data_IF_527141592272
#
_entry.id   IF_527141592272
#
_cell.length_a   1.000
_cell.length_b   1.000
_cell.length_c   1.000
_cell.angle_alpha   90.00
_cell.angle_beta   90.00
_cell.angle_gamma   90.00
#
_symmetry.space_group_name_H-M   'P 1'
#
loop_
_entity.id
_entity.type
_entity.pdbx_description
1 polymer ?
#
# COMPACT_ATOMS: atom_id res chain seq x y z
N UNK A 1 -8.76 -21.20 11.21
CA UNK A 1 -7.81 -20.71 10.19
C UNK A 1 -8.92 -19.28 9.48
N UNK A 2 -9.50 -18.27 10.20
CA UNK A 2 -8.46 -17.15 10.75
C UNK A 2 -8.26 -16.07 9.51
N UNK A 3 -9.18 -14.90 9.25
CA UNK A 3 -9.46 -13.77 8.50
C UNK A 3 -8.49 -12.65 9.05
N UNK A 4 -7.63 -12.94 9.84
CA UNK A 4 -6.78 -12.22 10.40
C UNK A 4 -5.58 -11.22 9.80
N UNK A 5 -5.68 -12.13 8.51
CA UNK A 5 -4.13 -12.64 7.78
C UNK A 5 -4.55 -10.90 6.50
N UNK A 6 -5.56 -10.56 6.62
CA UNK A 6 -6.23 -9.35 5.56
C UNK A 6 -6.04 -8.15 5.93
N UNK A 7 -5.74 -8.10 7.17
CA UNK A 7 -5.96 -6.43 8.42
C UNK A 7 -4.04 -6.03 8.36
N UNK A 8 -3.43 -6.69 7.86
CA UNK A 8 -1.62 -6.25 7.64
C UNK A 8 -1.31 -6.03 6.64
N UNK A 9 -1.73 -6.35 5.67
CA UNK A 9 -0.93 -6.45 3.74
C UNK A 9 -1.41 -4.75 3.31
N UNK A 10 -1.91 -3.64 3.96
CA UNK A 10 -2.17 -2.36 3.36
C UNK A 10 -1.79 -1.46 4.19
N UNK A 11 -0.48 -1.72 4.89
CA UNK A 11 -0.52 -0.74 5.73
C UNK A 11 1.05 0.14 5.46
N UNK A 12 1.16 1.29 5.40
CA UNK A 12 1.84 2.04 5.39
C UNK A 12 2.67 2.38 3.95
N UNK A 13 2.06 3.08 2.94
CA UNK A 13 2.56 4.05 1.83
C UNK A 13 2.18 5.73 2.77
N UNK A 14 2.78 6.15 3.46
CA UNK A 14 3.12 7.35 3.87
C UNK A 14 3.65 8.40 2.40
N UNK A 15 2.61 9.45 2.05
CA UNK A 15 3.01 10.26 1.31
C UNK A 15 3.36 11.55 1.87
N UNK A 16 4.00 11.95 1.87
CA UNK A 16 5.14 12.72 2.19
C UNK A 16 5.30 14.23 1.50
N UNK A 17 5.01 15.43 2.01
CA UNK A 17 4.42 16.43 1.04
C UNK A 17 5.73 17.84 1.98
N UNK A 18 6.81 18.47 1.14
CA UNK A 18 7.37 19.02 1.41
C UNK A 18 7.70 20.04 0.81
N UNK A 19 7.26 21.58 1.33
CA UNK A 19 8.22 23.19 0.97
C UNK A 19 9.09 22.80 -0.29
N UNK A 20 9.19 23.39 -1.43
CA UNK A 20 10.18 23.75 -2.41
C UNK A 20 11.28 23.83 -1.74
N UNK A 21 11.67 24.06 -0.61
CA UNK A 21 13.04 24.93 0.23
C UNK A 21 13.75 23.97 1.04
N UNK A 22 12.64 22.91 1.35
CA UNK A 22 12.85 21.52 2.39
C UNK A 22 13.66 20.45 1.99
N UNK A 23 14.88 20.86 1.04
CA UNK A 23 15.22 19.44 0.46
C UNK A 23 16.03 18.77 2.07
N UNK A 24 16.54 19.36 2.71
CA UNK A 24 17.40 18.78 4.03
C UNK A 24 16.44 17.83 4.91
N UNK A 25 15.11 18.09 4.79
CA UNK A 25 13.81 17.57 5.71
C UNK A 25 13.70 15.94 4.93
N UNK A 26 13.91 16.45 3.32
CA UNK A 26 13.28 15.18 2.42
C UNK A 26 14.50 14.14 2.32
N UNK A 27 15.59 14.77 2.46
CA UNK A 27 16.85 13.56 2.69
C UNK A 27 16.88 13.03 4.25
N UNK A 28 16.59 14.14 5.13
CA UNK A 28 16.60 12.93 6.26
C UNK A 28 15.22 11.60 6.63
N UNK A 29 14.37 12.68 6.30
CA UNK A 29 12.92 11.74 5.66
C UNK A 29 13.45 9.98 5.06
N UNK A 30 14.14 10.71 4.30
CA UNK A 30 14.23 8.64 3.27
C UNK A 30 15.51 7.98 4.14
N UNK A 31 16.46 9.16 4.76
CA UNK A 31 17.51 7.71 5.39
C UNK A 31 16.67 7.29 6.44
N UNK A 32 15.46 8.23 7.39
CA UNK A 32 14.84 7.13 8.43
C UNK A 32 14.39 6.19 7.97
N UNK A 33 13.56 6.54 6.59
CA UNK A 33 12.60 5.50 5.61
C UNK A 33 13.70 3.87 5.17
N UNK A 34 14.99 4.71 5.23
CA UNK A 34 15.77 3.44 4.70
C UNK A 34 16.44 2.87 5.90
N UNK A 35 16.63 3.26 7.06
CA UNK A 35 17.14 2.89 8.32
C UNK A 35 16.22 1.76 8.94
N UNK A 36 14.42 2.22 8.84
CA UNK A 36 13.79 1.44 9.33
C UNK A 36 13.50 0.03 8.36
N UNK A 37 13.74 0.56 6.78
CA UNK A 37 13.58 -0.98 5.87
C UNK A 37 15.06 -1.80 6.14
N UNK A 38 15.91 -1.27 6.61
CA UNK A 38 17.18 -2.34 7.18
C UNK A 38 16.71 -2.86 8.45
N UNK A 39 15.63 -2.75 9.26
CA UNK A 39 15.57 -3.40 10.64
C UNK A 39 14.38 -4.43 10.05
N UNK A 40 15.09 -5.47 10.38
CA UNK A 40 14.31 -6.68 10.46
C UNK A 40 13.54 -6.86 11.50
N UNK A 41 14.06 -6.41 12.64
CA UNK A 41 13.41 -7.02 13.86
C UNK A 41 11.87 -5.84 14.20
N UNK A 42 11.45 -5.10 13.19
CA UNK A 42 10.36 -3.47 13.22
C UNK A 42 9.74 -4.35 12.08
N UNK A 43 10.48 -4.79 10.92
CA UNK A 43 9.12 -4.48 9.69
C UNK A 43 10.37 -6.05 9.19
N UNK A 44 9.54 -6.77 9.83
CA UNK A 44 10.04 -8.37 9.50
C UNK A 44 10.05 -8.88 7.58
N UNK A 45 8.95 -8.52 7.07
CA UNK A 45 7.89 -8.96 5.76
C UNK A 45 7.99 -7.79 5.20
N UNK A 46 8.09 -6.84 5.50
CA UNK A 46 7.37 -5.82 4.66
C UNK A 46 8.42 -4.22 4.47
N UNK A 47 8.36 -3.73 3.13
CA UNK A 47 9.04 -2.38 3.23
C UNK A 47 8.04 -1.08 3.06
N UNK A 48 8.41 -0.19 3.65
CA UNK A 48 8.09 0.78 3.70
C UNK A 48 8.47 1.45 2.24
N UNK A 49 7.50 2.24 1.68
CA UNK A 49 7.53 2.17 0.46
C UNK A 49 7.06 4.00 0.51
N UNK A 50 7.65 4.68 0.10
CA UNK A 50 6.49 6.02 0.28
C UNK A 50 6.63 6.97 -1.16
N UNK A 51 5.78 7.80 -1.32
CA UNK A 51 5.78 9.14 -2.33
C UNK A 51 6.30 10.49 -1.74
N UNK A 52 6.80 11.45 -2.24
CA UNK A 52 7.45 12.26 -1.86
C UNK A 52 7.11 13.41 -2.83
N UNK A 53 6.03 14.51 -2.65
CA UNK A 53 5.60 15.68 -3.42
C UNK A 53 6.08 16.79 -2.98
N UNK A 54 6.58 17.61 -3.48
CA UNK A 54 7.12 19.31 -3.16
C UNK A 54 6.32 20.19 -4.59
N UNK A 55 5.40 21.49 -3.18
CA UNK A 55 4.76 22.34 -3.46
C UNK A 55 5.13 23.48 -2.89
N UNK A 56 4.67 24.62 -3.47
CA UNK A 56 5.03 26.32 -2.99
C UNK A 56 4.13 26.32 -1.65
N UNK A 57 4.90 26.50 -0.43
CA UNK A 57 4.24 26.69 0.80
C UNK A 57 3.72 27.97 1.02
N UNK A 58 4.29 28.53 0.08
CA UNK A 58 2.76 29.81 0.02
C UNK A 58 1.53 29.38 -0.68
N UNK A 59 1.38 27.99 -1.06
CA UNK A 59 0.10 27.72 -2.21
C UNK A 59 -0.74 27.11 -1.57
N UNK A 60 -1.25 27.40 -0.47
CA UNK A 60 -2.40 26.42 0.68
C UNK A 60 -3.44 25.41 -0.33
N UNK A 61 -3.43 25.32 -1.43
CA UNK A 61 -4.20 25.47 -2.45
C UNK A 61 -3.51 23.99 -3.15
N UNK A 62 -2.45 23.73 -3.91
CA UNK A 62 -1.82 22.90 -3.84
C UNK A 62 -1.32 22.26 -2.71
N UNK A 63 -0.79 22.68 -1.70
CA UNK A 63 -0.55 21.26 -0.63
C UNK A 63 -1.92 20.64 -0.47
N UNK A 64 -3.16 21.42 -0.28
CA UNK A 64 -4.44 20.56 -0.24
C UNK A 64 -4.61 19.62 -1.48
N UNK A 65 -4.44 19.84 -2.87
CA UNK A 65 -4.62 18.99 -3.70
C UNK A 65 -3.91 17.98 -3.95
N UNK A 66 -2.17 18.18 -3.53
CA UNK A 66 -1.47 16.97 -3.69
C UNK A 66 -1.74 16.02 -3.02
N UNK A 67 -1.89 16.85 -1.34
CA UNK A 67 -2.36 15.92 -0.21
C UNK A 67 -3.92 14.95 -0.33
N UNK A 68 -4.92 15.48 -1.26
CA UNK A 68 -5.95 14.87 -1.17
C UNK A 68 -5.54 13.81 -2.81
N UNK A 69 -4.91 13.79 -3.70
CA UNK A 69 -5.02 13.14 -4.65
C UNK A 69 -4.58 12.08 -4.52
N UNK A 70 -2.95 11.91 -3.22
CA UNK A 70 -2.61 10.71 -2.83
C UNK A 70 -3.86 9.97 -1.84
N UNK A 71 -4.70 10.85 -1.87
CA UNK A 71 -5.52 9.87 -0.22
C UNK A 71 -6.24 9.08 -1.45
N UNK A 72 -6.90 9.66 -2.51
CA UNK A 72 -7.83 8.86 -3.35
C UNK A 72 -6.91 7.94 -3.91
N UNK A 73 -5.65 8.21 -4.65
CA UNK A 73 -5.06 6.90 -4.82
C UNK A 73 -4.37 5.65 -4.19
N UNK A 74 -4.04 6.39 -2.95
CA UNK A 74 -4.01 4.95 -2.45
C UNK A 74 -5.37 4.13 -1.88
N UNK A 75 -6.88 4.95 -1.56
CA UNK A 75 -7.80 4.43 -1.60
C UNK A 75 -8.09 3.28 -2.71
N UNK A 76 -7.87 3.77 -3.77
CA UNK A 76 -8.30 3.18 -5.40
C UNK A 76 -7.19 2.05 -5.25
N UNK A 77 -6.11 2.07 -5.02
CA UNK A 77 -5.05 1.03 -4.77
C UNK A 77 -4.91 -0.16 -4.62
N UNK A 78 -5.87 0.67 -2.90
CA UNK A 78 -6.02 -0.57 -2.40
C UNK A 78 -6.97 -1.27 -2.38
N UNK A 79 -8.08 -0.46 -2.40
CA UNK A 79 -9.12 -1.32 -3.41
C UNK A 79 -9.42 -2.24 -4.12
N UNK A 80 -8.45 -1.67 -5.04
CA UNK A 80 -7.97 -2.39 -6.44
C UNK A 80 -7.55 -4.01 -6.05
N UNK A 81 -7.00 -4.26 -5.02
CA UNK A 81 -5.81 -4.82 -4.94
C UNK A 81 -6.44 -6.04 -4.43
N UNK A 82 -7.33 -4.95 -3.36
CA UNK A 82 -8.21 -5.99 -2.26
C UNK A 82 -9.05 -6.98 -3.05
N UNK A 83 -9.66 -6.38 -3.99
CA UNK A 83 -10.97 -6.85 -4.86
C UNK A 83 -10.34 -8.05 -5.94
N UNK A 84 -9.23 -7.78 -6.80
CA UNK A 84 -8.22 -8.39 -7.15
C UNK A 84 -8.09 -9.73 -6.80
N UNK A 85 -7.44 -9.63 -5.42
CA UNK A 85 -7.03 -10.97 -4.50
C UNK A 85 -8.42 -11.89 -4.28
N UNK A 86 -9.54 -11.35 -4.05
CA UNK A 86 -10.83 -12.36 -3.52
C UNK A 86 -11.53 -12.69 -4.53
N UNK A 87 -11.07 -12.07 -5.78
CA UNK A 87 -12.07 -12.63 -7.41
C UNK A 87 -11.12 -13.65 -7.52
N UNK A 88 -9.57 -13.63 -7.35
CA UNK A 88 -8.68 -14.91 -7.71
C UNK A 88 -9.21 -16.10 -6.95
N UNK A 89 -9.03 -15.91 -5.22
CA UNK A 89 -9.61 -16.64 -4.55
C UNK A 89 -10.72 -17.56 -4.98
N UNK A 90 -12.24 -16.62 -5.03
CA UNK A 90 -13.38 -17.60 -5.64
C UNK A 90 -12.84 -17.94 -6.93
N UNK A 91 -12.39 -17.94 -7.79
CA UNK A 91 -12.72 -18.99 -9.29
C UNK A 91 -11.70 -20.04 -8.48
N UNK A 92 -10.52 -20.00 -7.73
CA UNK A 92 -9.89 -21.03 -7.56
C UNK A 92 -10.77 -22.23 -6.71
N UNK A 93 -11.48 -21.32 -5.93
CA UNK A 93 -12.52 -22.32 -4.94
C UNK A 93 -13.55 -22.95 -6.17
N UNK A 94 -14.12 -22.13 -7.04
CA UNK A 94 -15.00 -22.90 -8.03
C UNK A 94 -14.56 -23.46 -8.82
N UNK A 95 -13.02 -23.84 -9.17
CA UNK A 95 -12.07 -24.46 -9.97
C UNK A 95 -12.26 -25.94 -9.20
N UNK A 96 -12.08 -25.88 -7.61
CA UNK A 96 -11.82 -27.32 -7.01
C UNK A 96 -13.30 -28.01 -6.54
N UNK A 97 -13.86 -27.23 -6.54
CA UNK A 97 -15.47 -27.74 -6.31
C UNK A 97 -15.94 -28.51 -7.53
N UNK A 98 -15.52 -28.04 -8.88
CA UNK A 98 -15.64 -28.42 -10.36
C UNK A 98 -15.08 -29.77 -10.52
N UNK A 99 -13.92 -29.92 -9.80
CA UNK A 99 -12.39 -31.02 -10.15
C UNK A 99 -13.15 -32.07 -9.31
N UNK A 100 -13.34 -31.65 -7.80
CA UNK A 100 -13.70 -32.68 -6.74
C UNK A 100 -15.06 -33.33 -7.22
N UNK A 101 -16.30 -32.79 -7.98
CA UNK A 101 -17.31 -33.28 -8.26
C UNK A 101 -16.87 -33.88 -9.58
N UNK A 102 -15.99 -33.82 -10.08
CA UNK A 102 -15.80 -34.73 -11.94
C UNK A 102 -15.01 -36.03 -11.50
N UNK A 103 -14.00 -35.96 -10.38
CA UNK A 103 -13.32 -37.19 -10.08
C UNK A 103 -14.39 -38.24 -9.09
N UNK A 104 -15.55 -37.77 -8.56
CA UNK A 104 -16.19 -38.59 -8.07
C UNK A 104 -17.73 -39.30 -8.50
N UNK A 105 -17.53 -38.85 -9.91
CA UNK A 105 -18.29 -39.16 -10.97
C UNK A 105 -17.77 -40.19 -12.29
N UNK A 106 -16.49 -40.05 -12.18
CA UNK A 106 -15.67 -41.48 -12.93
C UNK A 106 -14.85 -42.35 -12.14
#
# INVERSE_FOLDING_TARGET
MSYHLWRNVCLFFPGAIFDESAKKDEEVFRMAVADLNQNDEILQTEKITCSVTFVDGNNPFQAVQEGRISKFKIFWYCFHTQWQFHTVLLMLLVFSIFLHTWLLTD
#
